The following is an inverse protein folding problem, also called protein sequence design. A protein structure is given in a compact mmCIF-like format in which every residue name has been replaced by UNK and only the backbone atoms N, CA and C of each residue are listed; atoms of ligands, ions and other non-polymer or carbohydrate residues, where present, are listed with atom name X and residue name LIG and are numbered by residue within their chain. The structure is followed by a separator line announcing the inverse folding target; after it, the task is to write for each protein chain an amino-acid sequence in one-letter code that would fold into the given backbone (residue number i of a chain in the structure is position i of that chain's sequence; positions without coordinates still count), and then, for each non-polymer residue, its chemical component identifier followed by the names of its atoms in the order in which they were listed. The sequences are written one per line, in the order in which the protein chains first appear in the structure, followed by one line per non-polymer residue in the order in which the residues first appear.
data_IF_754747512436
#
_entry.id   IF_754747512436
#
_cell.length_a   1.000
_cell.length_b   1.000
_cell.length_c   1.000
_cell.angle_alpha   90.00
_cell.angle_beta   90.00
_cell.angle_gamma   90.00
#
_symmetry.space_group_name_H-M   'P 1'
#
loop_
_entity.id
_entity.type
_entity.pdbx_description
1 polymer ?
#
# COMPACT_ATOMS: atom_id res chain seq x y z
N UNK A 1 70.81 17.13 -10.07
CA UNK A 1 72.08 17.11 -11.22
C UNK A 1 71.88 15.53 -11.21
N UNK A 2 71.02 15.14 -12.91
CA UNK A 2 71.48 13.91 -13.20
C UNK A 2 70.66 14.32 -14.68
N UNK A 3 71.32 13.87 -15.89
CA UNK A 3 71.08 14.02 -16.74
C UNK A 3 70.38 13.63 -18.09
N UNK A 4 69.86 13.87 -19.11
CA UNK A 4 70.32 13.51 -20.60
C UNK A 4 68.81 12.82 -21.23
N UNK A 5 67.98 13.52 -22.00
CA UNK A 5 68.10 13.42 -23.39
C UNK A 5 66.88 12.92 -24.14
N UNK A 6 66.87 13.78 -25.21
CA UNK A 6 65.99 13.53 -27.09
C UNK A 6 64.58 13.63 -27.42
N UNK A 7 64.51 14.99 -27.42
CA UNK A 7 63.29 15.30 -28.42
C UNK A 7 62.96 14.63 -29.77
N UNK A 8 62.86 15.09 -30.92
CA UNK A 8 61.27 15.73 -31.02
C UNK A 8 60.17 15.27 -32.30
N UNK A 9 59.42 16.55 -32.17
CA UNK A 9 58.24 17.07 -33.00
C UNK A 9 58.17 16.48 -34.13
N UNK A 10 56.62 16.69 -34.85
CA UNK A 10 56.14 16.89 -36.06
C UNK A 10 54.51 17.16 -36.02
N UNK A 11 54.30 18.04 -36.50
CA UNK A 11 52.59 18.95 -36.54
C UNK A 11 51.57 18.01 -37.20
N UNK A 12 50.78 18.21 -36.48
CA UNK A 12 49.12 18.30 -37.87
C UNK A 12 49.11 18.73 -39.51
N UNK A 13 48.05 17.92 -40.08
CA UNK A 13 46.91 18.58 -40.75
C UNK A 13 45.79 17.69 -40.94
N UNK A 14 44.64 18.91 -41.11
CA UNK A 14 42.86 18.27 -41.16
C UNK A 14 43.12 18.17 -42.46
N UNK A 15 41.74 17.69 -43.34
CA UNK A 15 40.46 17.66 -43.73
C UNK A 15 39.39 17.03 -44.01
N UNK A 16 38.87 17.67 -43.73
CA UNK A 16 37.15 16.88 -44.70
C UNK A 16 37.14 16.69 -46.12
N UNK A 17 35.51 15.32 -45.92
CA UNK A 17 34.41 15.83 -46.94
C UNK A 17 33.31 15.12 -46.73
N UNK A 18 31.99 15.51 -47.07
CA UNK A 18 31.40 14.69 -46.97
C UNK A 18 30.08 13.92 -47.69
N UNK A 19 29.35 13.18 -47.61
CA UNK A 19 27.50 13.73 -47.86
C UNK A 19 27.18 13.17 -49.26
N UNK A 20 26.39 11.62 -49.55
CA UNK A 20 25.31 12.21 -49.99
C UNK A 20 24.43 11.02 -50.61
N UNK A 21 22.81 11.49 -50.42
CA UNK A 21 21.40 10.76 -49.74
C UNK A 21 21.25 9.95 -51.38
N UNK A 22 20.26 8.79 -50.79
CA UNK A 22 18.86 8.53 -52.09
C UNK A 22 17.72 7.46 -51.05
N UNK A 23 16.56 8.01 -51.18
CA UNK A 23 15.50 7.09 -51.44
C UNK A 23 15.03 6.30 -52.20
N UNK A 24 14.11 6.06 -51.75
CA UNK A 24 13.20 5.34 -52.73
C UNK A 24 12.41 4.23 -51.66
N UNK A 25 11.13 3.89 -51.87
CA UNK A 25 10.23 2.77 -51.63
C UNK A 25 9.56 1.98 -52.64
N UNK A 26 9.37 0.73 -52.14
CA UNK A 26 8.19 -0.04 -52.44
C UNK A 26 7.80 -1.24 -52.04
N UNK A 27 6.91 -1.61 -51.32
CA UNK A 27 6.25 -2.95 -50.68
C UNK A 27 5.75 -4.32 -51.50
N UNK A 28 5.17 -5.57 -50.94
CA UNK A 28 5.17 -6.73 -50.26
C UNK A 28 5.42 -7.47 -51.03
N UNK A 29 6.10 -8.78 -50.54
CA UNK A 29 5.44 -10.42 -50.93
C UNK A 29 5.14 -11.31 -49.90
N UNK A 30 4.46 -12.11 -50.06
CA UNK A 30 3.52 -13.17 -49.37
C UNK A 30 4.58 -13.95 -48.74
N UNK A 31 3.95 -15.27 -48.13
CA UNK A 31 3.78 -16.29 -47.79
C UNK A 31 4.95 -16.85 -46.42
N UNK A 32 4.91 -17.36 -45.22
CA UNK A 32 4.32 -18.56 -45.41
C UNK A 32 3.19 -18.60 -43.95
N UNK A 33 2.30 -19.38 -43.80
CA UNK A 33 1.64 -19.62 -42.36
C UNK A 33 2.55 -21.28 -42.03
N UNK A 34 2.01 -21.06 -40.75
CA UNK A 34 2.64 -22.16 -39.88
C UNK A 34 1.31 -22.21 -38.98
N UNK A 35 0.25 -22.97 -39.08
CA UNK A 35 -0.40 -23.15 -37.96
C UNK A 35 0.14 -24.91 -37.55
N UNK A 36 0.00 -24.81 -36.20
CA UNK A 36 0.42 -26.19 -35.55
C UNK A 36 -0.34 -26.48 -34.72
N UNK A 37 -1.87 -27.13 -34.82
CA UNK A 37 -2.87 -27.63 -34.17
C UNK A 37 -2.15 -28.83 -32.95
N UNK A 38 -2.66 -28.49 -31.93
CA UNK A 38 -2.24 -29.52 -30.50
C UNK A 38 -3.63 -29.82 -30.20
N UNK A 39 -4.64 -30.45 -29.84
CA UNK A 39 -5.90 -30.75 -29.40
C UNK A 39 -4.87 -32.29 -28.26
N UNK A 40 -5.96 -32.22 -27.54
CA UNK A 40 -5.67 -33.46 -26.17
C UNK A 40 -5.44 -32.93 -25.12
N UNK A 41 -5.90 -32.82 -24.06
CA UNK A 41 -7.33 -34.06 -23.32
C UNK A 41 -8.25 -33.23 -22.13
N UNK A 42 -9.43 -33.46 -22.25
CA UNK A 42 -9.99 -32.97 -20.88
C UNK A 42 -10.11 -34.54 -20.76
N UNK A 43 -9.94 -34.15 -19.06
CA UNK A 43 -10.34 -35.72 -18.17
C UNK A 43 -10.84 -35.23 -17.30
N UNK A 44 -12.22 -35.11 -16.75
CA UNK A 44 -13.16 -34.97 -15.74
C UNK A 44 -12.31 -35.74 -14.41
N UNK A 45 -12.13 -35.41 -13.54
CA UNK A 45 -12.10 -36.23 -12.36
C UNK A 45 -13.13 -36.02 -11.48
N UNK A 46 -13.76 -37.21 -11.14
CA UNK A 46 -15.00 -37.39 -10.40
C UNK A 46 -14.81 -37.26 -9.05
N UNK A 47 -15.39 -36.41 -7.86
CA UNK A 47 -15.98 -37.00 -6.93
C UNK A 47 -15.43 -38.04 -6.31
N UNK A 48 -14.85 -37.96 -4.84
CA UNK A 48 -14.87 -39.37 -3.94
C UNK A 48 -15.82 -38.29 -2.32
N UNK A 49 -16.78 -38.74 -2.63
CA UNK A 49 -17.73 -38.89 -1.12
C UNK A 49 -16.93 -40.02 -0.33
N UNK A 50 -16.77 -39.03 0.85
CA UNK A 50 -16.39 -40.19 2.34
C UNK A 50 -16.98 -39.59 3.09
N UNK A 51 -18.39 -40.15 3.38
CA UNK A 51 -19.31 -40.26 4.50
C UNK A 51 -18.21 -40.95 5.73
N UNK A 52 -18.47 -40.05 6.88
CA UNK A 52 -18.06 -40.48 8.20
C UNK A 52 -19.50 -40.02 9.26
N UNK A 53 -20.39 -40.65 9.53
CA UNK A 53 -21.29 -41.07 10.91
C UNK A 53 -20.81 -40.28 12.00
N UNK A 54 -21.87 -40.09 12.64
CA UNK A 54 -22.41 -39.78 13.83
C UNK A 54 -21.69 -40.26 14.83
N UNK A 55 -21.86 -39.18 16.26
CA UNK A 55 -21.90 -39.52 17.49
C UNK A 55 -22.06 -38.44 18.32
N UNK A 56 -23.11 -38.35 18.25
CA UNK A 56 -24.07 -37.01 19.19
C UNK A 56 -24.30 -37.94 21.20
N UNK A 57 -24.01 -37.08 22.16
CA UNK A 57 -25.20 -37.01 23.12
C UNK A 57 -23.90 -37.22 24.21
N UNK A 58 -24.00 -36.38 25.69
CA UNK A 58 -25.52 -36.17 25.85
C UNK A 58 -25.63 -34.26 26.98
N UNK A 59 -27.14 -34.27 26.72
CA UNK A 59 -27.45 -32.96 27.56
C UNK A 59 -27.33 -33.28 28.63
N UNK A 60 -26.64 -32.47 29.86
CA UNK A 60 -26.84 -32.77 31.46
C UNK A 60 -27.71 -31.59 31.99
N UNK A 61 -28.29 -31.85 32.10
CA UNK A 61 -29.41 -31.37 32.45
C UNK A 61 -29.75 -31.43 34.11
N UNK A 62 -29.27 -30.37 34.86
CA UNK A 62 -29.64 -30.32 36.31
C UNK A 62 -30.46 -29.03 36.91
N UNK A 63 -30.89 -29.24 37.68
CA UNK A 63 -32.30 -28.71 38.34
C UNK A 63 -32.22 -27.79 38.85
N UNK A 64 -33.16 -26.90 38.92
CA UNK A 64 -33.68 -25.85 40.13
C UNK A 64 -33.80 -26.12 41.31
N UNK A 65 -32.95 -25.71 41.99
CA UNK A 65 -33.57 -25.55 43.86
C UNK A 65 -33.22 -24.05 44.25
N UNK A 66 -34.34 -23.56 44.65
CA UNK A 66 -34.58 -22.82 45.35
C UNK A 66 -33.83 -22.09 46.56
N UNK A 67 -33.69 -21.32 46.93
CA UNK A 67 -32.62 -21.12 48.95
C UNK A 67 -32.27 -19.80 48.74
N UNK A 68 -33.37 -19.09 49.25
CA UNK A 68 -33.54 -17.82 49.46
C UNK A 68 -32.36 -17.37 50.51
N UNK A 69 -31.51 -16.09 50.67
CA UNK A 69 -30.87 -15.79 51.58
C UNK A 69 -30.41 -14.27 51.15
N UNK A 70 -30.87 -13.45 52.41
CA UNK A 70 -31.06 -11.81 51.94
C UNK A 70 -30.14 -11.34 52.43
N UNK A 71 -28.65 -10.29 51.58
CA UNK A 71 -28.37 -9.52 52.02
C UNK A 71 -27.87 -8.06 50.91
N UNK A 72 -28.24 -6.80 51.67
CA UNK A 72 -28.12 -5.85 51.54
C UNK A 72 -27.52 -4.98 50.75
N UNK A 73 -27.17 -4.89 49.96
CA UNK A 73 -25.94 -4.34 48.91
C UNK A 73 -27.05 -2.68 48.35
N UNK A 74 -26.45 -1.42 49.09
CA UNK A 74 -26.29 -0.56 48.64
C UNK A 74 -26.28 -0.03 47.07
N UNK A 75 -27.49 -0.29 46.58
CA UNK A 75 -27.13 0.97 45.03
C UNK A 75 -26.93 2.58 44.99
N UNK A 76 -25.58 2.59 44.51
CA UNK A 76 -24.75 3.19 44.11
C UNK A 76 -25.46 3.44 42.05
N UNK A 77 -25.92 4.18 41.96
CA UNK A 77 -26.55 4.52 40.97
C UNK A 77 -25.40 5.00 39.88
N UNK A 78 -24.79 3.94 38.72
CA UNK A 78 -24.31 3.54 37.46
C UNK A 78 -25.01 4.42 36.04
N UNK A 79 -25.34 5.51 36.07
CA UNK A 79 -25.91 6.01 34.54
C UNK A 79 -24.49 6.69 33.68
N UNK A 80 -24.20 5.71 33.09
CA UNK A 80 -23.61 6.52 31.49
C UNK A 80 -23.06 5.09 31.10
N UNK A 81 -23.26 4.51 30.09
CA UNK A 81 -22.41 3.97 29.24
C UNK A 81 -23.67 3.05 27.70
N UNK A 82 -25.43 3.28 27.50
CA UNK A 82 -25.96 2.76 26.67
C UNK A 82 -26.34 3.84 26.09
N UNK A 83 -25.66 4.99 25.43
CA UNK A 83 -25.61 5.87 24.60
C UNK A 83 -24.65 5.72 23.29
N UNK A 84 -23.19 5.42 23.91
CA UNK A 84 -21.53 5.43 22.88
C UNK A 84 -22.18 4.15 22.51
N UNK A 85 -22.33 2.86 23.16
CA UNK A 85 -23.02 1.73 21.95
C UNK A 85 -23.65 1.82 21.15
N UNK A 86 -24.94 2.29 21.40
CA UNK A 86 -25.93 2.68 20.40
C UNK A 86 -25.55 3.94 18.74
N UNK A 87 -24.54 4.57 19.73
CA UNK A 87 -23.84 5.08 18.29
C UNK A 87 -23.27 4.97 17.47
N UNK A 88 -21.92 3.94 17.86
CA UNK A 88 -21.33 2.94 17.54
C UNK A 88 -21.91 2.30 16.19
N UNK A 89 -22.85 1.25 16.95
CA UNK A 89 -23.84 0.53 15.81
C UNK A 89 -24.24 1.09 14.69
N UNK A 90 -25.22 2.16 14.98
CA UNK A 90 -25.37 3.24 13.63
C UNK A 90 -23.94 4.12 12.69
N UNK A 91 -23.39 4.38 13.44
CA UNK A 91 -22.52 4.60 12.40
C UNK A 91 -21.57 3.83 11.42
N UNK A 92 -21.35 2.14 11.70
CA UNK A 92 -21.57 1.22 11.15
C UNK A 92 -22.06 0.71 10.44
N UNK A 93 -23.52 1.14 10.75
CA UNK A 93 -24.45 0.78 9.71
C UNK A 93 -24.10 1.47 8.70
N UNK A 94 -23.92 3.01 8.56
CA UNK A 94 -23.77 4.12 7.66
C UNK A 94 -22.57 3.62 6.56
N UNK A 95 -21.87 2.93 7.06
CA UNK A 95 -20.46 2.38 5.96
C UNK A 95 -20.92 2.04 4.61
N UNK A 96 -20.90 2.37 3.78
CA UNK A 96 -20.62 1.73 2.51
C UNK A 96 -20.13 0.24 1.97
N UNK A 97 -21.24 0.27 1.19
CA UNK A 97 -21.33 -1.19 0.76
C UNK A 97 -19.82 -2.18 0.82
N UNK A 98 -19.03 -0.92 0.25
CA UNK A 98 -17.56 -1.68 -0.48
C UNK A 98 -16.80 -1.41 0.79
N UNK A 99 -16.70 -0.56 1.50
CA UNK A 99 -15.70 -0.15 2.70
C UNK A 99 -16.35 -1.23 3.68
N UNK A 100 -18.00 -1.66 3.65
CA UNK A 100 -17.67 -2.53 4.70
C UNK A 100 -17.12 -3.69 4.92
N UNK A 101 -16.93 -4.04 3.16
CA UNK A 101 -16.76 -5.40 3.02
C UNK A 101 -15.06 -5.68 2.79
N UNK A 102 -14.82 -4.54 2.39
CA UNK A 102 -13.36 -4.52 3.15
C UNK A 102 -12.70 -4.53 4.31
N UNK A 103 -13.74 -3.82 5.23
CA UNK A 103 -13.23 -3.67 6.46
C UNK A 103 -13.36 -4.94 7.55
N UNK A 104 -14.40 -5.99 6.94
CA UNK A 104 -14.59 -7.43 7.68
C UNK A 104 -14.32 -8.26 6.82
N UNK A 105 -14.13 -8.51 5.48
CA UNK A 105 -13.42 -10.00 4.87
C UNK A 105 -12.15 -9.32 5.00
N UNK A 106 -11.13 -8.42 4.46
CA UNK A 106 -9.46 -8.37 4.60
C UNK A 106 -9.39 -8.28 6.39
N UNK A 107 -8.28 -9.54 6.37
CA UNK A 107 -7.58 -9.95 7.32
C UNK A 107 -6.11 -8.96 6.96
N UNK A 108 -5.77 -8.28 8.13
CA UNK A 108 -4.59 -8.00 8.06
C UNK A 108 -3.44 -8.89 8.90
N UNK A 109 -2.33 -8.28 8.08
CA UNK A 109 -0.71 -9.48 9.31
C UNK A 109 -0.87 -8.36 10.29
N UNK A 110 -0.61 -9.04 11.54
CA UNK A 110 -0.43 -8.08 12.31
C UNK A 110 0.89 -9.03 12.98
N UNK A 111 1.52 -7.67 13.07
CA UNK A 111 3.59 -7.73 14.03
C UNK A 111 3.79 -7.10 15.13
N UNK A 112 5.07 -7.69 15.61
CA UNK A 112 5.61 -7.00 16.41
C UNK A 112 6.49 -5.35 15.82
N UNK A 113 6.56 -4.70 16.50
CA UNK A 113 7.55 -3.73 16.50
C UNK A 113 8.90 -3.85 15.46
N UNK A 114 9.70 -4.80 15.22
CA UNK A 114 10.13 -5.80 14.56
C UNK A 114 9.98 -6.14 13.22
N UNK A 115 8.76 -6.26 13.15
CA UNK A 115 8.27 -6.62 11.76
C UNK A 115 8.50 -8.27 12.12
N UNK A 116 8.05 -8.95 12.93
CA UNK A 116 7.82 -10.48 12.78
C UNK A 116 6.39 -10.73 12.86
N UNK A 117 5.99 -11.77 12.20
CA UNK A 117 4.52 -12.02 11.93
C UNK A 117 3.92 -12.72 13.34
N UNK A 118 3.03 -11.70 14.14
CA UNK A 118 2.36 -12.29 15.16
C UNK A 118 0.92 -13.23 15.00
N UNK A 119 0.38 -12.58 13.95
CA UNK A 119 -1.03 -13.30 13.71
C UNK A 119 -1.80 -12.49 12.78
N UNK A 120 -2.85 -12.70 12.49
CA UNK A 120 -3.90 -11.42 11.79
C UNK A 120 -5.21 -11.20 12.56
N UNK A 121 -5.81 -9.98 12.18
CA UNK A 121 -6.92 -9.74 12.31
C UNK A 121 -7.82 -8.97 11.11
N UNK A 122 -9.00 -9.03 11.50
CA UNK A 122 -9.95 -8.04 10.13
C UNK A 122 -8.67 -6.51 10.20
N UNK A 123 -9.59 -6.05 9.43
CA UNK A 123 -8.96 -4.97 8.78
C UNK A 123 -9.74 -3.39 10.00
N UNK A 124 -10.91 -3.85 10.09
CA UNK A 124 -12.49 -3.26 11.05
C UNK A 124 -11.24 -2.99 12.29
N UNK A 125 -11.23 -3.77 12.96
CA UNK A 125 -10.66 -4.25 14.55
C UNK A 125 -8.57 -4.16 14.30
N UNK A 126 -7.89 -4.03 13.43
CA UNK A 126 -7.14 -2.97 13.21
C UNK A 126 -7.08 -1.69 13.03
N UNK A 127 -7.74 -0.86 12.74
CA UNK A 127 -7.81 0.49 12.32
C UNK A 127 -9.05 0.74 13.88
N UNK A 128 -9.11 0.24 14.80
CA UNK A 128 -9.88 0.49 15.77
C UNK A 128 -8.84 1.58 17.11
N UNK A 129 -9.30 2.48 17.01
CA UNK A 129 -8.39 3.04 18.17
C UNK A 129 -8.29 2.67 19.60
N UNK A 130 -9.25 2.01 19.77
CA UNK A 130 -9.98 0.66 21.32
C UNK A 130 -8.48 -0.55 21.17
N UNK A 131 -8.81 -0.98 20.21
CA UNK A 131 -7.87 -1.91 20.16
C UNK A 131 -6.18 -1.28 19.72
N UNK A 132 -5.96 -0.44 19.37
CA UNK A 132 -4.70 -0.07 19.42
C UNK A 132 -4.13 0.52 20.35
N UNK A 133 -4.81 1.12 20.96
CA UNK A 133 -4.60 1.27 22.63
C UNK A 133 -4.63 0.50 23.46
N UNK A 134 -5.28 -0.14 23.33
CA UNK A 134 -5.44 -1.95 24.66
C UNK A 134 -4.74 -2.43 24.60
N UNK A 135 -4.72 -3.04 23.58
CA UNK A 135 -4.00 -4.13 22.72
C UNK A 135 -2.30 -3.92 22.06
N UNK A 136 -2.17 -2.72 22.01
CA UNK A 136 -0.91 -2.35 21.10
C UNK A 136 -1.25 -3.00 19.77
N UNK A 137 -1.58 -3.22 19.44
CA UNK A 137 -2.46 -4.03 17.93
C UNK A 137 -1.55 -3.42 16.76
N UNK A 138 -0.55 -3.72 16.17
CA UNK A 138 -0.22 -3.22 15.38
C UNK A 138 -0.21 -4.09 13.90
N UNK A 139 -0.01 -3.75 13.09
CA UNK A 139 -0.24 -4.80 11.41
C UNK A 139 0.61 -3.72 10.65
N UNK A 140 1.38 -4.89 9.32
CA UNK A 140 1.88 -4.23 8.42
C UNK A 140 1.12 -3.76 7.34
N UNK A 141 1.90 -2.75 6.99
CA UNK A 141 1.43 -1.90 5.84
C UNK A 141 2.23 -1.57 4.49
N UNK A 142 1.92 -0.71 3.53
CA UNK A 142 2.36 -0.14 2.59
C UNK A 142 2.30 1.40 1.98
N UNK A 143 3.33 1.89 1.76
CA UNK A 143 2.60 3.75 0.75
C UNK A 143 3.70 3.11 -0.50
N UNK A 144 2.97 3.32 -1.41
CA UNK A 144 3.67 3.07 -3.18
C UNK A 144 3.52 5.22 -3.25
N UNK A 145 5.06 5.15 -3.80
CA UNK A 145 5.36 6.13 -4.39
C UNK A 145 5.75 6.23 -5.92
N UNK A 146 4.73 6.42 -6.56
CA UNK A 146 4.43 6.31 -8.14
C UNK A 146 5.11 8.22 -8.26
N UNK A 147 6.47 7.46 -9.73
CA UNK A 147 6.47 8.90 -10.28
C UNK A 147 6.84 8.58 -11.91
N UNK A 148 5.92 9.57 -12.95
CA UNK A 148 6.50 9.26 -13.81
C UNK A 148 7.47 9.72 -14.29
N UNK A 149 8.17 9.19 -15.74
CA UNK A 149 8.97 9.49 -16.48
C UNK A 149 9.86 11.24 -16.29
N UNK A 150 8.50 11.91 -16.43
CA UNK A 150 9.36 13.48 -15.85
C UNK A 150 9.58 13.67 -14.12
N UNK A 151 9.88 12.41 -13.22
CA UNK A 151 9.76 12.44 -12.31
C UNK A 151 8.76 13.61 -10.99
N UNK A 152 7.64 13.64 -11.95
CA UNK A 152 6.21 13.93 -11.32
C UNK A 152 6.04 12.84 -10.33
N UNK A 153 5.91 12.99 -8.97
CA UNK A 153 4.92 12.25 -7.89
C UNK A 153 3.27 11.94 -8.32
N UNK A 154 3.14 11.25 -8.15
CA UNK A 154 1.56 10.93 -8.57
C UNK A 154 0.64 10.84 -6.83
N UNK A 155 -0.16 11.77 -6.32
CA UNK A 155 -0.69 12.03 -5.47
C UNK A 155 -2.34 11.41 -5.83
N UNK A 156 -2.98 10.64 -4.60
CA UNK A 156 -4.38 10.89 -4.60
C UNK A 156 -4.79 11.66 -3.48
N UNK A 157 -6.54 12.26 -3.82
CA UNK A 157 -7.16 12.33 -2.61
C UNK A 157 -8.38 11.31 -2.42
N UNK A 158 -8.32 10.58 -1.27
CA UNK A 158 -8.91 10.14 -1.00
C UNK A 158 -10.66 9.82 -0.99
N UNK A 159 -11.30 8.98 -1.15
CA UNK A 159 -12.78 9.30 -1.66
C UNK A 159 -13.21 9.84 0.14
N UNK A 160 -14.72 10.41 -0.23
CA UNK A 160 -15.73 10.39 0.82
C UNK A 160 -16.00 9.24 1.69
N UNK A 161 -15.74 8.02 1.14
CA UNK A 161 -16.54 7.20 1.99
C UNK A 161 -15.40 6.44 2.55
N UNK A 162 -14.47 6.71 2.70
CA UNK A 162 -13.20 6.18 3.29
C UNK A 162 -13.30 6.03 4.54
N UNK A 163 -12.77 5.40 5.16
CA UNK A 163 -13.16 5.24 7.44
C UNK A 163 -12.17 5.87 7.84
N UNK A 164 -10.88 5.64 7.34
CA UNK A 164 -9.78 6.39 7.83
C UNK A 164 -9.13 7.43 6.94
N UNK A 165 -9.22 8.89 7.59
CA UNK A 165 -8.73 10.19 7.02
C UNK A 165 -9.47 10.09 5.33
N UNK A 166 -10.76 10.11 4.85
CA UNK A 166 -11.44 11.02 3.88
C UNK A 166 -11.44 12.03 3.85
N UNK A 167 -11.43 12.53 2.06
CA UNK A 167 -10.56 13.46 1.55
C UNK A 167 -9.66 13.98 1.91
N UNK A 168 -8.77 13.75 2.43
CA UNK A 168 -7.48 13.66 2.65
C UNK A 168 -6.53 13.46 1.68
N UNK A 169 -5.65 14.15 1.02
CA UNK A 169 -4.38 14.00 0.06
C UNK A 169 -3.71 13.45 0.48
N UNK A 170 -2.79 12.51 -0.44
CA UNK A 170 -1.75 11.66 0.60
C UNK A 170 -0.85 11.16 -0.84
N UNK A 171 0.14 9.90 -0.83
CA UNK A 171 1.12 9.37 -2.01
C UNK A 171 -0.15 8.90 -2.47
N UNK A 172 1.14 7.76 -3.50
CA UNK A 172 0.11 7.08 -4.65
C UNK A 172 -1.27 6.46 -4.19
N UNK A 173 -0.58 5.10 -3.39
CA UNK A 173 -1.61 4.15 -3.18
C UNK A 173 -1.07 3.69 -1.48
N UNK A 174 -1.72 3.48 -0.47
CA UNK A 174 -1.72 3.25 0.90
C UNK A 174 -2.98 2.27 1.58
N UNK A 175 -2.08 0.73 1.68
CA UNK A 175 -2.90 -0.20 2.42
C UNK A 175 -1.93 -1.27 2.81
N UNK A 176 -2.54 -2.43 2.77
CA UNK A 176 -2.53 -3.37 3.49
C UNK A 176 -2.31 -4.63 2.63
N UNK A 177 -0.92 -5.73 3.29
CA UNK A 177 -0.71 -6.62 2.60
C UNK A 177 -1.78 -7.87 3.43
N UNK A 178 -2.31 -8.62 2.90
CA UNK A 178 -3.23 -9.47 3.39
C UNK A 178 -2.91 -10.81 3.99
N UNK A 179 -3.35 -11.52 4.78
CA UNK A 179 -2.72 -12.35 5.41
C UNK A 179 -3.12 -14.05 4.54
N UNK A 180 -2.39 -13.85 3.34
CA UNK A 180 -2.68 -15.16 2.32
C UNK A 180 -1.52 -15.35 1.41
N UNK A 181 -0.84 -16.43 1.02
CA UNK A 181 0.03 -17.02 0.70
C UNK A 181 0.64 -15.98 0.10
N UNK A 182 -0.06 -15.40 -0.93
CA UNK A 182 0.88 -14.67 -1.98
C UNK A 182 1.17 -13.37 -1.38
N UNK A 183 0.66 -12.69 -0.05
CA UNK A 183 1.39 -11.58 0.38
C UNK A 183 2.02 -11.53 1.84
N UNK A 184 2.07 -12.74 2.56
CA UNK A 184 3.10 -13.23 3.11
C UNK A 184 4.15 -13.48 2.92
N UNK A 185 4.79 -13.34 1.79
CA UNK A 185 6.59 -13.86 1.09
C UNK A 185 7.16 -12.80 1.79
N UNK A 186 7.93 -13.11 2.38
CA UNK A 186 9.17 -12.41 2.84
C UNK A 186 10.25 -12.17 2.17
N UNK A 187 11.10 -12.85 1.42
CA UNK A 187 12.08 -12.90 0.37
C UNK A 187 11.91 -11.49 -0.41
N UNK A 188 12.72 -10.88 -0.48
CA UNK A 188 12.48 -9.47 -1.21
C UNK A 188 11.27 -8.47 -1.05
N UNK A 189 11.12 -8.88 0.40
CA UNK A 189 9.45 -8.20 0.56
C UNK A 189 8.60 -8.03 -0.53
N UNK A 190 8.55 -9.21 -1.46
CA UNK A 190 7.53 -10.07 -2.53
C UNK A 190 6.12 -9.70 -2.09
N UNK A 191 5.57 -10.02 -0.93
CA UNK A 191 4.09 -9.91 -0.24
C UNK A 191 3.73 -8.39 -0.63
N UNK A 192 4.82 -7.71 0.04
CA UNK A 192 3.76 -6.76 -0.02
C UNK A 192 4.14 -6.11 -1.20
N UNK A 193 5.04 -6.19 -2.00
CA UNK A 193 5.16 -5.59 -3.67
C UNK A 193 3.72 -6.37 -4.55
N UNK A 194 3.33 -7.73 -3.89
CA UNK A 194 1.96 -8.22 -4.63
C UNK A 194 0.79 -7.44 -3.97
N UNK A 195 0.58 -6.82 -2.90
CA UNK A 195 -0.16 -5.99 -2.69
C UNK A 195 -0.42 -4.63 -3.02
N UNK A 196 0.35 -4.09 -3.50
CA UNK A 196 0.94 -2.88 -3.52
C UNK A 196 0.49 -2.79 -5.14
N UNK A 197 1.03 -3.99 -6.14
CA UNK A 197 0.55 -4.48 -7.56
C UNK A 197 -1.03 -3.89 -7.38
N UNK A 198 -1.59 -5.39 -6.95
CA UNK A 198 -2.98 -5.69 -6.46
C UNK A 198 -3.91 -4.20 -6.09
N UNK A 199 -3.29 -3.37 -5.33
CA UNK A 199 -4.41 -1.82 -4.93
C UNK A 199 -3.72 -0.72 -5.68
N UNK A 200 -2.99 -0.48 -6.20
CA UNK A 200 -2.87 0.24 -7.32
C UNK A 200 -3.63 0.01 -8.84
N UNK A 201 -4.29 -1.46 -9.02
CA UNK A 201 -5.47 -2.12 -9.69
C UNK A 201 -6.58 -1.51 -9.38
N UNK A 202 -6.87 -1.97 -8.07
CA UNK A 202 -8.10 -1.59 -6.98
C UNK A 202 -8.46 -0.50 -6.89
N UNK A 203 -7.29 0.78 -6.41
CA UNK A 203 -7.84 1.99 -6.41
C UNK A 203 -7.69 3.10 -7.88
N UNK A 204 -6.62 2.74 -8.55
CA UNK A 204 -6.12 3.58 -9.24
C UNK A 204 -6.72 3.11 -10.99
N UNK A 205 -7.14 1.68 -10.86
CA UNK A 205 -7.08 1.23 -12.36
C UNK A 205 -5.97 0.65 -12.95
N UNK A 206 -4.80 1.14 -11.95
CA UNK A 206 -3.34 0.46 -12.99
C UNK A 206 -2.98 -0.69 -13.57
N UNK A 207 -2.78 -1.13 -14.30
CA UNK A 207 -3.25 -2.95 -14.94
C UNK A 207 -2.08 -3.56 -14.34
N UNK A 208 -1.95 -4.78 -13.90
CA UNK A 208 -0.25 -5.35 -13.53
C UNK A 208 0.88 -4.84 -13.98
N UNK A 209 0.95 -5.36 -15.72
CA UNK A 209 1.48 -5.32 -17.09
C UNK A 209 2.02 -3.90 -16.85
N UNK A 210 1.42 -2.87 -16.10
CA UNK A 210 2.25 -1.40 -16.31
C UNK A 210 3.39 -1.19 -15.20
N UNK A 211 2.53 -1.95 -13.93
CA UNK A 211 3.46 -1.74 -12.82
C UNK A 211 3.95 -3.18 -12.09
N UNK A 212 5.07 -3.94 -12.89
CA UNK A 212 5.41 -5.23 -12.81
C UNK A 212 5.91 -5.52 -11.12
N UNK A 213 5.99 -6.68 -10.44
CA UNK A 213 6.47 -6.62 -9.32
C UNK A 213 7.61 -6.61 -8.91
N UNK A 214 8.76 -6.57 -9.71
CA UNK A 214 9.79 -6.73 -9.71
C UNK A 214 10.61 -5.10 -9.89
N UNK A 215 9.23 -4.48 -10.65
CA UNK A 215 10.30 -2.57 -10.46
C UNK A 215 9.71 -2.53 -9.40
N UNK A 216 8.82 -2.46 -7.94
CA UNK A 216 9.31 -1.45 -7.13
C UNK A 216 10.39 -1.70 -6.43
N UNK A 217 11.19 -0.57 -6.56
CA UNK A 217 11.78 -0.58 -5.25
C UNK A 217 12.19 -0.27 -3.85
N UNK A 218 11.76 -1.70 -2.83
CA UNK A 218 11.43 -0.72 -1.60
C UNK A 218 12.84 -0.06 -0.99
N UNK A 219 12.46 1.04 -0.40
CA UNK A 219 13.41 2.16 0.41
C UNK A 219 13.68 2.33 1.73
N UNK A 220 12.51 1.71 2.28
CA UNK A 220 12.48 1.77 4.27
C UNK A 220 11.33 1.59 4.45
N UNK A 221 10.82 1.13 6.25
CA UNK A 221 10.17 0.83 6.92
C UNK A 221 9.92 1.98 8.08
N UNK A 222 8.78 2.49 8.20
CA UNK A 222 8.63 3.18 9.00
C UNK A 222 7.20 2.52 10.03
N UNK A 223 7.82 2.63 11.17
CA UNK A 223 6.44 2.28 12.23
C UNK A 223 5.80 4.02 12.98
N UNK A 224 4.59 3.85 12.62
CA UNK A 224 3.99 5.14 13.19
C UNK A 224 2.36 4.78 13.95
N UNK A 225 1.82 5.45 14.76
CA UNK A 225 0.66 5.50 14.97
C UNK A 225 -0.16 7.12 14.77
N UNK A 226 -0.91 6.80 14.22
CA UNK A 226 -2.03 8.60 13.72
C UNK A 226 -3.75 8.11 13.72
N UNK A 227 -4.47 9.04 14.78
CA UNK A 227 -6.02 9.19 14.97
C UNK A 227 -6.58 9.91 14.12
N UNK A 228 -7.73 8.86 13.55
CA UNK A 228 -8.27 9.89 12.31
C UNK A 228 -9.15 10.76 12.81
N UNK A 229 -10.49 10.04 13.68
CA UNK A 229 -11.70 10.82 13.82
C UNK A 229 -12.57 10.52 15.30
N UNK A 230 -11.15 9.69 16.26
CA UNK A 230 -11.32 9.72 17.93
C UNK A 230 -12.06 7.81 17.65
N UNK A 231 -12.81 7.30 16.49
CA UNK A 231 -12.89 6.05 16.54
C UNK A 231 -11.88 5.04 15.86
N UNK A 232 -11.55 5.61 14.28
CA UNK A 232 -10.61 5.06 13.95
C UNK A 232 -9.21 5.70 14.13
N UNK A 233 -7.98 5.26 13.88
CA UNK A 233 -7.11 5.30 13.48
C UNK A 233 -5.84 4.25 12.75
N UNK A 234 -4.50 4.49 11.93
CA UNK A 234 -3.46 3.94 12.14
C UNK A 234 -2.31 3.53 13.09
N UNK A 235 -2.03 2.65 13.15
CA UNK A 235 -0.86 1.64 13.70
C UNK A 235 -0.05 1.02 12.75
N UNK A 236 0.93 1.35 12.72
CA UNK A 236 1.26 0.53 11.17
C UNK A 236 2.91 0.60 11.18
N UNK A 237 3.98 -0.71 10.53
CA UNK A 237 4.54 -0.88 9.96
C UNK A 237 4.39 -1.10 8.63
N UNK A 238 5.04 0.21 8.33
CA UNK A 238 4.78 0.98 7.14
C UNK A 238 6.05 0.83 6.23
N UNK A 239 5.66 -0.17 4.70
CA UNK A 239 6.97 -0.61 3.43
C UNK A 239 6.98 0.92 2.87
N UNK A 240 7.81 1.26 2.83
CA UNK A 240 8.05 2.56 1.53
C UNK A 240 8.42 1.92 0.53
N UNK A 241 7.76 1.89 -0.91
CA UNK A 241 7.86 1.52 -1.73
C UNK A 241 7.84 2.32 -3.36
N UNK A 242 8.97 2.69 -4.02
CA UNK A 242 9.07 3.66 -4.97
C UNK A 242 8.88 2.70 -6.48
N UNK A 243 8.01 3.37 -7.20
CA UNK A 243 8.35 3.00 -8.84
C UNK A 243 8.20 4.51 -10.16
N UNK A 244 8.98 4.50 -10.95
CA UNK A 244 8.97 5.14 -12.21
C UNK A 244 8.42 4.63 -13.10
N UNK A 245 7.10 5.11 -13.83
CA UNK A 245 6.37 4.10 -14.62
C UNK A 245 5.74 5.44 -15.45
N UNK A 246 5.62 5.24 -16.63
CA UNK A 246 4.05 5.69 -17.52
C UNK A 246 3.28 5.29 -17.46
N UNK A 247 1.89 5.27 -16.61
CA UNK A 247 0.78 4.50 -16.81
C UNK A 247 -0.63 5.26 -16.78
N UNK A 248 -0.94 5.07 -17.04
CA UNK A 248 -2.36 4.90 -17.14
C UNK A 248 -3.39 5.06 -15.56
N UNK A 249 -3.70 6.25 -15.19
CA UNK A 249 -4.80 6.08 -14.06
C UNK A 249 -6.14 6.37 -14.44
N UNK A 250 -7.14 5.19 -14.01
CA UNK A 250 -8.51 4.77 -13.97
C UNK A 250 -9.16 5.24 -12.44
N UNK A 251 -9.02 6.23 -11.99
CA UNK A 251 -9.07 5.78 -10.51
C UNK A 251 -10.98 5.45 -10.21
N UNK A 252 -10.75 4.51 -9.04
CA UNK A 252 -11.81 4.22 -8.56
C UNK A 252 -12.65 4.94 -7.64
N UNK A 253 -14.37 5.42 -8.02
CA UNK A 253 -14.71 6.90 -7.33
C UNK A 253 -14.98 6.57 -5.87
N UNK A 254 -15.17 5.22 -5.79
CA UNK A 254 -15.62 4.59 -4.01
C UNK A 254 -14.31 4.84 -3.62
N UNK A 255 -12.82 4.92 -4.35
CA UNK A 255 -11.69 4.99 -2.99
C UNK A 255 -10.71 6.07 -3.08
N UNK A 256 -11.20 6.66 -4.14
CA UNK A 256 -10.52 7.51 -5.08
C UNK A 256 -11.21 9.09 -5.41
N UNK A 257 -11.39 10.35 -4.66
CA UNK A 257 -11.56 11.48 -4.92
C UNK A 257 -11.37 12.28 -6.39
N UNK A 258 -9.64 11.86 -6.09
CA UNK A 258 -8.86 13.03 -7.15
C UNK A 258 -7.54 12.79 -7.36
N UNK A 259 -6.88 12.69 -8.42
CA UNK A 259 -5.44 12.26 -8.32
C UNK A 259 -4.82 13.46 -9.31
N UNK A 260 -3.47 13.60 -9.01
CA UNK A 260 -2.81 14.66 -9.16
C UNK A 260 -1.24 14.56 -9.21
N UNK A 261 -0.64 14.67 -10.38
CA UNK A 261 1.08 15.08 -10.84
C UNK A 261 1.76 16.34 -9.82
N UNK A 262 2.45 15.70 -9.46
CA UNK A 262 3.60 17.39 -8.58
C UNK A 262 4.44 16.91 -8.81
N UNK A 263 6.01 17.67 -9.11
CA UNK A 263 6.90 18.35 -9.48
C UNK A 263 7.05 18.69 -7.83
N UNK A 264 8.36 18.72 -7.35
CA UNK A 264 8.87 19.63 -6.15
C UNK A 264 7.97 20.63 -5.39
N UNK A 265 8.62 21.59 -6.03
CA UNK A 265 7.72 22.98 -5.88
C UNK A 265 6.69 23.32 -5.93
N UNK A 266 5.82 22.57 -6.83
CA UNK A 266 4.00 21.99 -6.28
C UNK A 266 3.70 21.61 -5.65
N UNK A 267 4.73 20.27 -4.84
CA UNK A 267 4.84 19.83 -3.64
C UNK A 267 4.78 20.56 -2.71
N UNK A 268 5.71 21.32 -2.43
CA UNK A 268 6.31 22.64 -1.49
C UNK A 268 4.88 23.78 -1.18
N UNK A 269 4.14 23.61 -1.92
CA UNK A 269 3.27 24.47 -2.15
C UNK A 269 1.85 24.12 -1.61
N UNK A 270 1.75 22.87 -1.65
CA UNK A 270 0.74 21.97 -1.65
C UNK A 270 1.01 21.38 0.32
N UNK A 271 2.01 21.42 0.51
CA UNK A 271 2.53 21.40 2.07
C UNK A 271 2.22 23.04 2.32
N UNK A 272 2.82 24.09 2.12
CA UNK A 272 2.22 25.25 2.47
C UNK A 272 1.11 25.49 2.38
N UNK A 273 -0.01 25.32 1.51
CA UNK A 273 -1.31 25.02 1.73
C UNK A 273 -1.85 24.82 2.94
N UNK A 274 -1.80 23.35 3.08
CA UNK A 274 -2.39 21.98 4.42
C UNK A 274 -1.91 22.62 5.72
N UNK A 275 -0.44 23.40 5.46
CA UNK A 275 -0.32 24.17 7.04
C UNK A 275 -0.88 25.50 7.21
N UNK A 276 -1.41 26.02 6.02
CA UNK A 276 -1.95 27.49 6.35
C UNK A 276 -3.63 26.92 6.49
N UNK A 277 -3.70 25.69 6.36
CA UNK A 277 -4.82 25.56 6.13
C UNK A 277 -6.06 25.75 5.58
N UNK A 278 -5.39 26.67 4.06
CA UNK A 278 -6.11 27.05 2.77
C UNK A 278 -6.73 25.90 1.89
N UNK A 279 -8.04 26.11 1.87
CA UNK A 279 -9.02 25.48 0.67
C UNK A 279 -9.41 24.09 1.44
N UNK A 280 -9.24 24.17 2.62
CA UNK A 280 -9.73 22.80 3.41
C UNK A 280 -8.84 21.47 3.59
N UNK A 281 -7.30 22.16 2.44
CA UNK A 281 -6.55 20.93 1.71
C UNK A 281 -6.21 20.58 3.84
N UNK A 282 -6.12 18.85 3.63
CA UNK A 282 -5.45 18.17 4.21
C UNK A 282 -4.19 17.19 3.74
N UNK A 283 -3.30 17.06 4.59
CA UNK A 283 -2.53 15.66 4.28
C UNK A 283 -2.71 14.91 5.27
N UNK A 284 -2.32 13.59 4.52
CA UNK A 284 -2.10 12.81 5.73
C UNK A 284 -1.03 12.25 6.52
N UNK A 285 -1.45 11.98 7.89
CA UNK A 285 -0.18 12.10 8.72
C UNK A 285 1.19 11.37 8.47
N UNK A 286 0.93 10.15 7.52
CA UNK A 286 1.97 9.26 7.47
C UNK A 286 2.92 9.90 5.75
N UNK A 287 2.18 10.68 4.81
CA UNK A 287 2.31 11.57 4.26
C UNK A 287 3.70 12.57 4.97
N UNK A 288 2.80 13.18 5.47
CA UNK A 288 4.05 14.64 6.27
C UNK A 288 5.17 13.62 6.68
N UNK A 289 5.20 12.76 7.61
CA UNK A 289 6.06 11.66 8.14
C UNK A 289 7.14 11.46 6.97
N UNK A 290 6.60 10.77 5.97
CA UNK A 290 7.82 11.04 4.61
C UNK A 290 8.27 11.85 3.64
N UNK A 291 7.49 12.83 4.11
CA UNK A 291 7.75 14.06 3.42
C UNK A 291 8.84 14.94 4.37
N UNK A 292 9.14 14.77 5.88
CA UNK A 292 9.49 15.57 6.56
C UNK A 292 10.81 15.12 6.64
N UNK A 293 10.95 13.39 6.43
CA UNK A 293 11.98 12.53 6.86
C UNK A 293 12.94 12.34 6.02
N UNK A 294 12.70 11.89 4.54
CA UNK A 294 12.76 11.43 3.41
C UNK A 294 12.80 11.77 2.13
N UNK A 295 11.46 12.13 1.59
CA UNK A 295 10.80 11.84 0.56
C UNK A 295 11.94 12.82 -0.75
N UNK A 296 12.16 14.39 -0.11
CA UNK A 296 12.82 15.26 -1.05
C UNK A 296 14.63 14.70 -1.52
N UNK A 297 14.91 14.03 -0.15
CA UNK A 297 16.25 13.48 -0.41
C UNK A 297 16.04 11.97 -1.14
N UNK A 298 14.95 11.09 -1.10
CA UNK A 298 15.11 10.32 -2.29
C UNK A 298 14.53 10.52 -3.76
N UNK A 299 14.01 11.49 -3.89
CA UNK A 299 13.41 12.18 -5.09
C UNK A 299 14.54 12.96 -6.23
N UNK A 300 15.87 13.11 -5.20
CA UNK A 300 17.18 13.39 -5.73
C UNK A 300 17.45 11.89 -6.05
N UNK A 301 17.55 11.13 -5.82
CA UNK A 301 17.82 9.01 -6.27
C UNK A 301 16.81 8.53 -7.23
N UNK A 302 15.45 9.29 -7.61
CA UNK A 302 14.29 9.19 -8.44
C UNK A 302 15.30 9.71 -9.94
N UNK A 303 15.28 10.64 -9.67
CA UNK A 303 16.24 11.98 -10.86
C UNK A 303 17.39 11.92 -11.26
N UNK A 304 18.16 11.04 -10.37
CA UNK A 304 19.52 10.24 -10.57
C UNK A 304 19.17 8.81 -10.98
N UNK A 305 18.21 8.07 -11.37
CA UNK A 305 18.07 6.48 -11.41
C UNK A 305 18.98 5.66 -10.48
N UNK A 306 19.06 5.90 -9.07
CA UNK A 306 19.94 5.94 -8.26
C UNK A 306 19.27 5.24 -6.67
N UNK A 307 18.17 4.75 -6.82
CA UNK A 307 16.68 4.57 -5.96
C UNK A 307 17.58 3.53 -4.94
N UNK A 308 18.35 2.50 -5.62
CA UNK A 308 19.09 1.14 -4.80
C UNK A 308 20.14 2.32 -3.59
N UNK A 309 20.78 2.97 -3.91
CA UNK A 309 21.74 3.59 -3.10
C UNK A 309 21.13 4.18 -1.93
N UNK A 310 19.65 5.12 -1.95
CA UNK A 310 19.02 5.09 -0.83
C UNK A 310 18.47 4.42 -0.10
N UNK A 311 18.25 2.96 -0.19
CA UNK A 311 17.52 1.85 0.19
C UNK A 311 17.95 1.63 1.68
N UNK A 312 17.28 1.51 2.84
CA UNK A 312 17.41 1.20 4.19
C UNK A 312 16.42 0.35 4.57
N UNK A 313 16.49 -1.32 4.41
CA UNK A 313 15.24 -1.99 4.62
C UNK A 313 15.71 -2.29 6.06
N UNK A 314 16.86 -2.42 6.81
CA UNK A 314 17.49 -3.12 8.09
C UNK A 314 16.67 -2.04 9.11
N UNK A 315 16.88 -0.56 8.91
CA UNK A 315 15.92 0.11 9.91
C UNK A 315 14.60 0.21 9.94
N UNK A 316 14.18 0.07 10.98
CA UNK A 316 12.84 0.64 11.43
C UNK A 316 12.70 1.99 11.94
N UNK A 317 12.18 3.04 11.26
CA UNK A 317 12.03 4.36 11.38
C UNK A 317 10.88 4.71 12.84
N UNK A 318 10.96 4.53 13.56
CA UNK A 318 10.35 4.77 15.04
C UNK A 318 9.88 6.63 14.56
N UNK A 319 8.70 6.83 13.97
CA UNK A 319 8.11 8.29 13.74
C UNK A 319 6.68 8.60 14.41
N UNK A 320 6.45 9.78 15.10
CA UNK A 320 5.27 10.33 15.66
C UNK A 320 4.95 11.50 15.20
#
# INVERSE_FOLDING_TARGET
MSSALTTPCFQTILKRISSSSSSCSSSPSTFSLLKSHSPFSTSSLKQALSSSTAAASPLCRCSLSSSSSSSRVSAATASASSSTVMVDAVADAAMDAVQRRLMFEDECILVDENDHVVGHDTKYNCHLMEKIESENLLHRAFSVFLFNPKFELLLQQRSATKVTFPLVWTNTCCSHPLYRESELIEENVLGVRNAAQRKLFDELGIPAEDVPVDKFSPLGRILYKAPSDGKWGEHELDYLLFIVRDVKVNPNPDEVADVKYVNREQLKELLRKADAGEEGLKLSPWFKLVVDNFLFKWWEHVEKGTLLDAADMKTIHKLT
#
